data_IF_880830171378
#
_entry.id   IF_880830171378
#
_cell.length_a   1.000
_cell.length_b   1.000
_cell.length_c   1.000
_cell.angle_alpha   90.00
_cell.angle_beta   90.00
_cell.angle_gamma   90.00
#
_symmetry.space_group_name_H-M   'P 1'
#
loop_
_entity.id
_entity.type
_entity.pdbx_description
1 polymer ?
#
# COMPACT_ATOMS: atom_id res chain seq x y z
N UNK A 1 -10.47 -35.03 12.81
CA UNK A 1 -9.49 -33.21 12.57
C UNK A 1 -8.28 -33.18 11.80
N UNK A 2 -8.29 -32.40 11.28
CA UNK A 2 -6.83 -32.28 10.21
C UNK A 2 -6.08 -31.83 10.98
N UNK A 3 -4.90 -32.51 10.64
CA UNK A 3 -3.64 -32.04 10.86
C UNK A 3 -3.11 -30.53 11.08
N UNK A 4 -1.95 -29.73 11.60
CA UNK A 4 -1.49 -29.22 12.11
C UNK A 4 -0.42 -28.34 10.73
N UNK A 5 -0.28 -29.29 9.63
CA UNK A 5 0.45 -29.23 8.70
C UNK A 5 -0.31 -28.98 7.24
N UNK A 6 -1.39 -29.12 7.62
CA UNK A 6 -2.73 -29.29 6.70
C UNK A 6 -2.74 -27.22 6.61
N UNK A 7 -2.62 -26.46 5.44
CA UNK A 7 -2.35 -25.05 5.52
C UNK A 7 -3.92 -24.59 4.90
N UNK A 8 -4.40 -23.80 5.50
CA UNK A 8 -5.41 -23.27 6.04
C UNK A 8 -6.90 -23.55 6.72
N UNK A 9 -6.53 -25.25 7.42
CA UNK A 9 -7.06 -25.55 8.17
C UNK A 9 -7.26 -24.58 9.58
N UNK A 10 -8.50 -24.67 10.45
CA UNK A 10 -8.42 -24.13 11.73
C UNK A 10 -7.29 -23.79 12.44
N UNK A 11 -6.72 -25.73 12.79
CA UNK A 11 -5.19 -25.69 13.80
C UNK A 11 -4.37 -25.06 13.18
N UNK A 12 -4.28 -24.79 12.05
CA UNK A 12 -3.22 -24.12 11.11
C UNK A 12 -3.27 -22.65 11.77
N UNK A 13 -4.41 -22.21 10.99
CA UNK A 13 -4.87 -21.03 11.33
C UNK A 13 -4.36 -20.22 13.35
N UNK A 14 -4.80 -21.02 13.55
CA UNK A 14 -4.61 -21.03 15.24
C UNK A 14 -3.15 -20.86 15.15
N UNK A 15 -2.38 -21.68 14.72
CA UNK A 15 -0.85 -21.96 15.27
C UNK A 15 -0.27 -20.30 14.28
N UNK A 16 -0.81 -19.90 13.16
CA UNK A 16 -0.29 -18.94 12.72
C UNK A 16 -0.99 -17.54 13.87
N UNK A 17 -1.87 -17.52 14.37
CA UNK A 17 -2.18 -16.62 15.02
C UNK A 17 -1.77 -16.53 16.11
N UNK A 18 -1.32 -17.66 17.01
CA UNK A 18 -0.70 -17.84 18.22
C UNK A 18 0.88 -17.07 18.13
N UNK A 19 1.20 -17.52 16.91
CA UNK A 19 2.65 -17.12 16.36
C UNK A 19 2.90 -15.30 16.34
N UNK A 20 1.78 -14.78 15.73
CA UNK A 20 1.42 -13.26 15.60
C UNK A 20 1.68 -13.10 17.05
N UNK A 21 0.58 -13.38 18.13
CA UNK A 21 0.55 -12.51 19.44
C UNK A 21 1.66 -12.59 19.99
N UNK A 22 2.94 -14.26 20.07
CA UNK A 22 3.84 -14.40 20.66
C UNK A 22 5.04 -13.37 20.26
N UNK A 23 5.16 -13.11 19.00
CA UNK A 23 5.79 -11.85 18.27
C UNK A 23 5.30 -10.41 19.12
N UNK A 24 3.99 -10.22 18.65
CA UNK A 24 3.51 -9.04 19.61
C UNK A 24 3.91 -9.04 21.00
N UNK A 25 3.52 -9.89 21.85
CA UNK A 25 4.37 -9.82 22.98
C UNK A 25 5.64 -9.95 23.59
N UNK A 26 6.75 -10.27 22.23
CA UNK A 26 7.70 -10.01 22.41
C UNK A 26 8.49 -8.57 22.10
N UNK A 27 7.79 -7.99 21.08
CA UNK A 27 8.26 -7.06 20.29
C UNK A 27 7.52 -5.69 20.52
N UNK A 28 6.38 -5.87 21.05
CA UNK A 28 5.52 -4.90 21.09
C UNK A 28 3.94 -4.61 19.75
N UNK A 29 3.26 -3.86 20.25
CA UNK A 29 1.99 -3.75 19.53
C UNK A 29 2.64 -3.02 17.83
N UNK A 30 2.08 -3.45 16.88
CA UNK A 30 2.18 -2.84 15.65
C UNK A 30 1.61 -1.71 15.59
N UNK A 31 2.64 -1.10 14.85
CA UNK A 31 2.11 0.74 14.56
C UNK A 31 1.84 1.15 13.25
N UNK A 32 2.04 0.30 11.93
CA UNK A 32 1.27 0.63 10.60
C UNK A 32 0.36 -1.11 10.53
N UNK A 33 -0.22 -0.82 9.77
CA UNK A 33 -1.18 -1.30 8.70
C UNK A 33 -1.09 -1.21 7.52
N UNK A 34 -0.19 -1.88 6.44
CA UNK A 34 -0.26 -1.89 5.09
C UNK A 34 -0.52 -2.90 4.24
N UNK A 35 -1.19 -2.29 3.10
CA UNK A 35 -2.20 -3.55 2.44
C UNK A 35 -1.37 -3.29 1.07
N UNK A 36 -0.79 -4.54 0.12
CA UNK A 36 -0.64 -4.39 -1.35
C UNK A 36 -1.81 -5.52 -1.87
N UNK A 37 -2.50 -4.83 -3.23
CA UNK A 37 -3.03 -5.39 -3.70
C UNK A 37 -2.60 -5.70 -5.10
N UNK A 38 -2.33 -6.85 -6.14
CA UNK A 38 -2.16 -7.51 -6.75
C UNK A 38 -2.80 -6.29 -8.83
N UNK A 39 -2.21 -6.10 -8.92
CA UNK A 39 -3.00 -5.05 -9.89
C UNK A 39 -2.76 -6.07 -11.15
N UNK A 40 -3.91 -5.83 -12.23
CA UNK A 40 -4.03 -7.14 -13.23
C UNK A 40 -3.15 -5.80 -14.09
N UNK A 41 -2.96 -5.02 -14.17
CA UNK A 41 -2.45 -4.43 -15.26
C UNK A 41 -0.92 -4.32 -15.20
N UNK A 42 -0.31 -4.81 -14.22
CA UNK A 42 0.78 -4.62 -14.48
C UNK A 42 1.69 -5.80 -15.76
N UNK A 43 2.45 -4.77 -16.17
CA UNK A 43 3.17 -5.53 -17.57
C UNK A 43 3.60 -7.33 -17.31
N UNK A 44 4.20 -7.37 -16.43
CA UNK A 44 4.47 -8.58 -16.47
C UNK A 44 3.36 -9.75 -16.74
N UNK A 45 2.39 -9.11 -15.91
CA UNK A 45 0.58 -10.26 -15.96
C UNK A 45 0.38 -10.24 -17.41
N UNK A 46 0.40 -8.89 -17.49
CA UNK A 46 -0.60 -8.26 -19.29
C UNK A 46 0.40 -9.25 -20.24
N UNK A 47 1.77 -9.14 -20.28
CA UNK A 47 2.62 -9.63 -21.57
C UNK A 47 2.64 -11.27 -21.38
N UNK A 48 2.35 -11.53 -20.32
CA UNK A 48 1.79 -13.11 -19.67
C UNK A 48 0.16 -14.21 -20.03
N UNK A 49 -0.77 -13.18 -20.75
CA UNK A 49 -1.67 -13.28 -21.13
C UNK A 49 -2.19 -13.60 -22.96
N UNK A 50 -3.04 -14.44 -22.93
CA UNK A 50 -3.06 -14.72 -24.28
C UNK A 50 -4.56 -14.09 -25.01
N UNK A 51 -4.46 -13.97 -26.20
CA UNK A 51 -5.52 -13.22 -26.64
C UNK A 51 -6.83 -13.32 -26.11
N UNK A 52 -7.64 -12.60 -25.68
CA UNK A 52 -8.85 -12.87 -24.72
C UNK A 52 -8.61 -13.00 -23.28
N UNK A 53 -7.70 -13.23 -22.99
CA UNK A 53 -7.21 -13.56 -21.50
C UNK A 53 -7.52 -12.52 -20.69
N UNK A 54 -7.96 -12.36 -19.52
CA UNK A 54 -7.67 -11.87 -18.06
C UNK A 54 -6.86 -12.49 -17.19
N UNK A 55 -6.70 -11.38 -16.57
CA UNK A 55 -5.32 -11.50 -15.19
C UNK A 55 -6.05 -13.06 -14.37
N UNK A 56 -7.20 -12.82 -14.34
CA UNK A 56 -7.94 -13.65 -13.03
C UNK A 56 -8.27 -14.91 -13.85
N UNK A 57 -7.71 -15.14 -14.80
CA UNK A 57 -7.98 -16.45 -16.23
C UNK A 57 -5.96 -17.30 -15.89
N UNK A 58 -5.62 -16.67 -15.62
CA UNK A 58 -3.83 -16.91 -15.14
C UNK A 58 -3.54 -16.35 -13.73
N UNK A 59 -4.34 -16.95 -12.63
CA UNK A 59 -3.83 -16.93 -11.38
C UNK A 59 -2.83 -17.13 -10.93
N UNK A 60 -1.79 -18.27 -11.60
CA UNK A 60 -0.51 -18.42 -10.67
C UNK A 60 0.20 -17.01 -11.58
N UNK A 61 0.26 -16.97 -12.78
CA UNK A 61 1.45 -15.94 -13.09
C UNK A 61 0.84 -14.40 -11.90
N UNK A 62 -0.48 -14.06 -12.15
CA UNK A 62 -0.98 -13.06 -10.99
C UNK A 62 0.08 -13.32 -9.95
N UNK A 63 -0.42 -14.48 -9.08
CA UNK A 63 0.75 -15.35 -7.84
C UNK A 63 1.90 -15.08 -7.87
N UNK A 64 2.48 -15.24 -8.99
CA UNK A 64 3.85 -15.81 -8.88
C UNK A 64 4.62 -13.65 -8.98
N UNK A 65 4.09 -13.43 -10.26
CA UNK A 65 4.44 -11.57 -10.00
C UNK A 65 3.82 -10.94 -8.99
N UNK A 66 2.49 -11.40 -8.20
CA UNK A 66 2.34 -10.41 -7.19
C UNK A 66 3.84 -10.89 -5.85
N UNK A 67 3.79 -11.94 -5.94
CA UNK A 67 4.77 -12.65 -4.76
C UNK A 67 6.37 -11.70 -4.66
N UNK A 68 6.81 -11.74 -6.19
CA UNK A 68 7.85 -11.52 -6.17
C UNK A 68 7.89 -9.62 -5.75
N UNK A 69 6.91 -9.09 -6.44
CA UNK A 69 6.75 -7.56 -5.89
C UNK A 69 6.95 -7.46 -4.76
N UNK A 70 6.03 -8.22 -3.90
CA UNK A 70 5.95 -8.18 -2.12
C UNK A 70 7.52 -8.50 -1.99
N UNK A 71 7.22 -9.04 -2.00
CA UNK A 71 9.05 -9.83 -1.07
C UNK A 71 9.88 -8.39 -1.40
N UNK A 72 9.90 -7.44 -2.97
CA UNK A 72 11.09 -6.69 -3.37
C UNK A 72 10.51 -5.25 -2.23
N UNK A 73 9.23 -5.15 -2.26
CA UNK A 73 8.52 -4.36 -0.97
C UNK A 73 8.88 -4.61 0.09
N UNK A 74 9.03 -5.45 0.47
CA UNK A 74 9.14 -5.65 1.91
C UNK A 74 10.81 -5.71 2.48
N UNK A 75 11.56 -5.99 1.16
CA UNK A 75 13.09 -5.88 1.20
C UNK A 75 13.06 -4.19 1.23
N UNK A 76 13.01 -3.77 0.28
CA UNK A 76 13.28 -2.15 0.38
C UNK A 76 12.57 -1.69 1.37
N UNK A 77 11.39 -1.76 2.00
CA UNK A 77 11.37 -1.27 3.49
C UNK A 77 12.26 -1.66 4.48
N UNK A 78 12.81 -2.48 4.36
CA UNK A 78 13.75 -2.71 5.64
C UNK A 78 15.17 -2.04 5.23
N UNK A 79 15.71 -2.53 3.78
CA UNK A 79 17.24 -1.89 3.58
C UNK A 79 17.14 0.02 3.45
N UNK A 80 16.20 0.44 3.09
CA UNK A 80 16.26 2.22 2.52
C UNK A 80 15.65 2.66 4.22
N UNK A 81 15.03 1.80 4.97
CA UNK A 81 14.77 2.15 6.38
C UNK A 81 13.62 3.42 5.74
N UNK A 82 12.74 2.86 4.95
CA UNK A 82 11.39 3.94 4.71
C UNK A 82 10.73 4.17 5.52
N UNK A 83 10.52 2.54 6.61
CA UNK A 83 9.24 3.28 7.57
C UNK A 83 10.39 3.51 9.06
N UNK A 84 11.99 3.87 9.09
CA UNK A 84 12.50 3.71 9.92
C UNK A 84 13.11 2.13 10.30
N UNK A 85 13.17 1.99 11.81
CA UNK A 85 13.84 0.37 12.47
C UNK A 85 12.16 0.18 12.46
N UNK A 86 12.63 -1.25 11.51
CA UNK A 86 11.74 -1.91 11.98
C UNK A 86 12.17 -3.42 12.87
N UNK A 87 11.35 -3.59 14.17
CA UNK A 87 11.76 -5.05 14.92
C UNK A 87 10.80 -5.98 14.31
N UNK A 88 9.87 -5.49 13.62
CA UNK A 88 9.28 -7.14 13.33
C UNK A 88 8.68 -6.40 12.13
N UNK A 89 7.70 -7.75 11.38
CA UNK A 89 6.81 -7.59 10.25
C UNK A 89 5.79 -8.99 10.60
N UNK A 90 4.81 -8.89 10.48
CA UNK A 90 3.72 -10.09 9.80
C UNK A 90 2.94 -9.94 9.19
N UNK A 91 3.11 -10.83 8.10
CA UNK A 91 2.38 -10.40 6.54
C UNK A 91 1.88 -11.82 6.22
N UNK A 92 -0.13 -11.90 5.87
CA UNK A 92 -0.70 -12.40 5.47
C UNK A 92 -1.10 -12.44 3.63
N UNK A 93 -0.92 -13.14 3.06
CA UNK A 93 -1.15 -13.79 1.71
C UNK A 93 -3.08 -13.93 1.65
N UNK A 94 -3.92 -13.34 1.31
CA UNK A 94 -5.17 -13.83 0.73
C UNK A 94 -5.36 -13.41 -0.21
N UNK A 95 -6.28 -14.62 -1.10
CA UNK A 95 -6.69 -14.48 -2.52
C UNK A 95 -8.30 -14.18 -2.54
N UNK A 96 -8.55 -12.64 -2.62
CA UNK A 96 -10.01 -12.03 -2.61
C UNK A 96 -10.64 -13.47 -3.55
N UNK A 97 -12.40 -13.25 -3.43
CA UNK A 97 -13.38 -13.61 -4.25
C UNK A 97 -13.44 -13.77 -5.57
N UNK A 98 -12.47 -12.66 -6.02
CA UNK A 98 -12.00 -12.89 -7.43
C UNK A 98 -10.50 -13.29 -7.89
N UNK A 99 -9.90 -14.33 -6.87
CA UNK A 99 -8.98 -14.58 -7.51
C UNK A 99 -7.90 -13.89 -7.93
N UNK A 100 -7.16 -13.03 -7.10
CA UNK A 100 -6.06 -11.62 -7.45
C UNK A 100 -5.69 -11.81 -5.84
N UNK A 101 -3.91 -12.21 -5.49
CA UNK A 101 -3.27 -12.39 -4.68
C UNK A 101 -3.80 -10.40 -3.87
N UNK A 102 -3.90 -10.66 -2.23
CA UNK A 102 -3.64 -9.62 -1.19
C UNK A 102 -3.31 -9.64 -0.40
N UNK A 103 -2.25 -8.74 0.55
CA UNK A 103 -1.10 -8.68 1.65
C UNK A 103 -1.66 -8.01 2.63
N UNK A 104 -1.98 -8.11 3.40
CA UNK A 104 -1.95 -8.12 4.91
C UNK A 104 -1.19 -7.54 5.57
N UNK A 105 -0.33 -6.69 6.19
CA UNK A 105 0.94 -6.90 6.74
C UNK A 105 0.76 -5.67 7.71
N UNK A 106 1.01 -6.21 8.69
CA UNK A 106 1.27 -5.46 10.50
C UNK A 106 2.94 -4.88 10.45
N UNK A 107 3.49 -4.16 10.69
CA UNK A 107 4.91 -3.30 10.99
C UNK A 107 4.74 -2.74 12.39
N UNK A 108 5.82 -3.52 13.12
CA UNK A 108 5.86 -3.25 14.48
C UNK A 108 7.11 -2.52 14.26
N UNK A 109 7.18 -0.98 14.67
CA UNK A 109 8.28 -0.61 14.83
C UNK A 109 9.26 -0.25 15.78
N UNK A 110 10.34 0.22 16.27
CA UNK A 110 11.10 0.92 17.15
C UNK A 110 10.27 2.81 17.34
N UNK A 111 10.22 1.71 18.99
CA UNK A 111 9.42 3.47 19.85
C UNK A 111 9.64 4.26 19.04
N UNK A 112 11.17 4.78 18.74
CA UNK A 112 11.81 6.10 17.82
C UNK A 112 10.56 6.45 16.49
N UNK A 113 10.48 5.46 16.30
CA UNK A 113 10.15 5.99 14.99
C UNK A 113 8.71 5.33 14.75
N UNK A 114 8.21 5.44 16.15
CA UNK A 114 6.65 5.49 15.68
C UNK A 114 6.04 6.74 15.67
N UNK A 115 4.63 6.85 15.16
CA UNK A 115 4.06 8.73 15.18
C UNK A 115 3.82 8.78 16.77
N UNK A 116 4.06 9.37 17.72
CA UNK A 116 3.17 9.60 18.74
C UNK A 116 2.27 10.47 19.19
N UNK A 117 2.73 11.45 18.52
CA UNK A 117 1.29 12.81 18.24
C UNK A 117 1.19 13.02 16.60
N UNK A 118 0.16 13.96 16.50
CA UNK A 118 -0.27 14.77 15.17
C UNK A 118 0.81 14.70 13.95
N UNK A 119 1.82 16.05 15.02
CA UNK A 119 2.85 16.39 14.17
C UNK A 119 3.74 14.99 13.74
N UNK A 120 4.34 14.16 14.44
CA UNK A 120 5.31 13.09 14.08
C UNK A 120 4.26 12.14 13.02
N UNK A 121 3.03 12.40 12.71
CA UNK A 121 2.12 11.52 12.29
C UNK A 121 2.05 12.44 10.67
N UNK A 122 2.09 13.83 10.85
CA UNK A 122 1.80 14.53 9.63
C UNK A 122 3.43 14.30 8.80
N UNK A 123 4.37 14.28 9.50
CA UNK A 123 5.80 14.41 9.14
C UNK A 123 5.96 12.91 8.20
N UNK A 124 5.51 12.00 8.74
CA UNK A 124 5.33 10.35 8.31
C UNK A 124 4.59 10.52 7.01
N UNK A 125 3.25 10.79 6.92
CA UNK A 125 2.89 11.21 5.48
C UNK A 125 2.97 11.77 4.59
N UNK A 126 3.87 12.95 5.00
CA UNK A 126 4.49 13.84 4.14
C UNK A 126 5.38 13.07 3.30
N UNK A 127 5.86 12.51 4.68
CA UNK A 127 7.34 11.50 3.95
C UNK A 127 7.15 10.23 2.82
N UNK A 128 5.96 9.56 3.05
CA UNK A 128 5.58 8.60 2.64
C UNK A 128 4.46 8.46 1.42
N UNK A 129 3.57 9.30 1.72
CA UNK A 129 1.86 8.86 1.16
C UNK A 129 1.34 10.55 -0.12
N UNK A 130 3.16 10.69 0.25
CA UNK A 130 2.77 11.84 -0.99
C UNK A 130 2.74 11.51 -2.41
N UNK A 131 1.47 12.08 -3.54
CA UNK A 131 1.40 11.92 -4.73
C UNK A 131 2.56 12.33 -5.37
N UNK A 132 3.80 11.65 -6.21
CA UNK A 132 4.73 11.96 -6.52
C UNK A 132 4.36 13.35 -7.94
N UNK A 133 5.48 14.20 -8.58
CA UNK A 133 5.14 14.62 -9.50
C UNK A 133 4.35 14.27 -10.72
N UNK A 134 3.47 14.38 -11.33
CA UNK A 134 2.58 14.35 -12.54
C UNK A 134 1.82 15.35 -13.72
N UNK A 135 1.52 14.96 -14.44
CA UNK A 135 0.94 16.35 -15.24
C UNK A 135 1.85 16.98 -15.96
N UNK A 136 2.42 18.38 -16.00
CA UNK A 136 3.46 18.84 -16.80
C UNK A 136 4.69 18.65 -16.29
N UNK A 137 4.82 18.32 -14.43
CA UNK A 137 5.87 18.09 -14.00
C UNK A 137 6.76 16.59 -14.16
N UNK A 138 5.51 15.76 -14.66
CA UNK A 138 6.17 14.61 -14.71
C UNK A 138 4.98 14.04 -15.78
N UNK A 139 5.10 14.26 -17.41
CA UNK A 139 3.84 13.60 -18.02
C UNK A 139 4.01 11.84 -18.15
N UNK A 140 5.41 11.28 -17.85
CA UNK A 140 5.49 10.24 -17.54
C UNK A 140 4.93 9.47 -16.29
N UNK A 141 4.35 9.64 -15.60
CA UNK A 141 4.15 9.77 -14.07
C UNK A 141 3.08 7.93 -14.47
N UNK A 142 3.35 6.87 -13.69
CA UNK A 142 2.20 6.15 -14.04
C UNK A 142 0.89 6.26 -13.78
N UNK A 143 0.79 7.17 -12.76
CA UNK A 143 -0.64 7.91 -12.86
C UNK A 143 -1.33 8.08 -14.48
N UNK A 144 -0.59 9.10 -14.88
CA UNK A 144 -0.79 9.62 -16.63
C UNK A 144 -1.32 8.90 -17.29
N UNK A 145 -2.62 9.42 -18.22
CA UNK A 145 -3.66 8.62 -18.88
C UNK A 145 -4.02 9.53 -19.67
N UNK A 146 -4.22 9.66 -20.77
CA UNK A 146 -4.53 10.23 -22.05
C UNK A 146 -4.01 11.89 -21.66
N UNK A 147 -2.45 12.31 -21.33
CA UNK A 147 -2.74 13.84 -20.64
C UNK A 147 -3.22 14.15 -19.58
N UNK A 148 -3.98 13.37 -18.24
CA UNK A 148 -4.62 14.17 -17.70
C UNK A 148 -3.85 12.54 -16.21
N UNK A 149 -3.99 12.98 -15.17
CA UNK A 149 -3.98 12.47 -13.75
C UNK A 149 -4.80 11.80 -13.24
N UNK A 150 -4.53 10.34 -13.73
CA UNK A 150 -6.07 8.89 -13.84
C UNK A 150 -6.62 9.21 -11.88
N UNK A 151 -5.52 10.05 -11.18
CA UNK A 151 -6.19 10.07 -9.78
C UNK A 151 -6.20 11.71 -9.22
N UNK A 152 -6.16 12.15 -10.59
CA UNK A 152 -6.92 13.63 -10.12
C UNK A 152 -5.66 14.47 -9.13
N UNK A 153 -4.77 14.44 -9.35
CA UNK A 153 -3.79 15.68 -9.03
C UNK A 153 -3.14 16.64 -9.89
N UNK A 154 -2.90 17.79 -9.33
CA UNK A 154 -3.54 18.41 -8.03
C UNK A 154 -4.84 18.78 -8.13
N UNK A 155 -5.24 18.22 -6.49
CA UNK A 155 -6.84 17.92 -6.13
C UNK A 155 -6.96 19.90 -5.86
N UNK A 156 -7.93 20.41 -6.26
CA UNK A 156 -8.14 21.74 -6.23
C UNK A 156 -8.76 22.10 -4.81
N UNK A 157 -8.32 22.85 -3.87
CA UNK A 157 -8.93 23.44 -2.99
C UNK A 157 -10.25 23.58 -2.49
N UNK A 158 -11.15 23.16 -1.27
CA UNK A 158 -12.63 22.57 -1.41
C UNK A 158 -12.79 23.08 0.00
N UNK A 159 -13.99 24.19 0.35
CA UNK A 159 -14.15 24.24 1.52
C UNK A 159 -15.22 23.37 2.33
N UNK A 160 -15.44 23.02 1.67
CA UNK A 160 -16.61 21.72 1.91
C UNK A 160 -16.38 20.23 1.10
N UNK A 161 -17.06 19.22 1.95
CA UNK A 161 -16.97 17.72 1.62
C UNK A 161 -18.10 17.66 0.09
N UNK A 162 -18.28 17.62 -0.91
CA UNK A 162 -19.33 17.90 -1.68
C UNK A 162 -18.74 16.28 -2.79
N UNK A 163 -20.14 15.42 -3.44
CA UNK A 163 -20.27 14.49 -4.26
C UNK A 163 -19.90 15.27 -5.38
N UNK A 164 -19.02 14.84 -6.08
CA UNK A 164 -18.95 15.23 -8.07
C UNK A 164 -20.26 14.48 -8.75
N UNK A 165 -20.36 15.22 -9.80
CA UNK A 165 -21.10 14.79 -10.76
C UNK A 165 -20.82 12.91 -11.05
N UNK A 166 -19.74 12.61 -10.84
CA UNK A 166 -18.90 11.29 -11.35
C UNK A 166 -19.44 9.92 -10.27
N UNK A 167 -19.91 10.63 -8.66
CA UNK A 167 -20.30 10.05 -7.39
C UNK A 167 -19.06 10.02 -6.87
N UNK A 168 -17.83 10.32 -7.41
CA UNK A 168 -16.11 10.69 -6.52
C UNK A 168 -16.49 11.72 -5.70
N UNK A 169 -16.41 11.53 -4.28
CA UNK A 169 -16.34 12.53 -3.24
C UNK A 169 -15.19 13.64 -3.45
N UNK A 170 -15.46 14.51 -3.58
CA UNK A 170 -14.42 15.83 -3.72
C UNK A 170 -14.72 16.13 -2.36
N UNK A 171 -13.42 15.69 -1.31
CA UNK A 171 -12.78 16.32 0.19
C UNK A 171 -12.56 17.52 0.06
N UNK A 172 -13.13 17.80 1.22
CA UNK A 172 -12.79 19.50 1.93
C UNK A 172 -11.50 19.38 2.06
N UNK A 173 -10.72 20.55 1.47
CA UNK A 173 -9.22 20.64 1.37
C UNK A 173 -8.94 22.01 1.43
N UNK A 174 -8.89 22.64 2.64
CA UNK A 174 -8.79 24.21 2.76
C UNK A 174 -7.45 24.70 2.67
N UNK A 175 -7.34 25.70 1.85
CA UNK A 175 -5.70 26.73 1.40
C UNK A 175 -5.68 26.85 2.68
N UNK A 176 -4.61 26.61 3.33
CA UNK A 176 -4.56 27.34 5.00
C UNK A 176 -2.68 27.70 4.69
N UNK A 177 -2.41 28.34 3.25
CA UNK A 177 -0.83 28.22 2.99
C UNK A 177 0.21 27.62 3.85
N UNK A 178 0.16 26.67 4.19
CA UNK A 178 0.72 25.26 4.15
C UNK A 178 1.27 24.70 3.46
N UNK A 179 2.66 24.83 3.31
CA UNK A 179 3.56 24.12 2.38
C UNK A 179 4.90 22.76 2.17
N UNK A 180 4.77 21.93 1.66
CA UNK A 180 5.74 20.77 2.17
C UNK A 180 6.65 20.90 0.86
N UNK A 181 8.22 20.86 1.03
CA UNK A 181 8.76 20.96 -0.13
C UNK A 181 9.26 19.55 -0.05
N UNK A 182 9.58 18.48 -1.20
CA UNK A 182 10.17 17.39 -0.99
C UNK A 182 11.16 17.46 -2.57
N UNK A 183 12.65 17.50 -2.62
CA UNK A 183 13.37 17.72 -3.39
C UNK A 183 13.16 18.45 -4.37
N UNK A 184 12.92 18.79 -5.64
CA UNK A 184 12.83 20.04 -5.88
C UNK A 184 11.50 20.33 -6.30
N UNK A 185 10.19 20.10 -5.58
CA UNK A 185 8.65 20.27 -5.66
C UNK A 185 8.31 21.14 -4.37
N UNK A 186 7.56 21.65 -4.64
CA UNK A 186 6.92 21.92 -3.56
C UNK A 186 5.48 21.50 -3.52
N UNK A 187 5.14 21.43 -2.40
CA UNK A 187 3.44 20.28 -2.28
C UNK A 187 2.58 21.48 -1.34
N UNK A 188 1.22 21.85 -1.70
CA UNK A 188 0.61 22.54 -0.93
C UNK A 188 -0.32 21.39 0.00
N UNK A 189 -1.18 21.88 1.31
CA UNK A 189 -1.76 20.97 1.97
C UNK A 189 -2.71 19.99 1.95
#
# INVERSE_FOLDING_TARGET
MLPLSFTGGPRHLQKLYQNAMAIVRKLGKPALFITMTCNPNWPEIQAALLPGQRAQDRPGRCAGVFRLKLKRVMEVMIEKKILGHVKARVAVVEFKKRGLPHAHTLWILDNHNKPRDVADLNAFVNHIMLHGPCGDHNPNAPCMREGVCSKRYPRPFANSTTVGSDGYPNYRRRDNGTTFVKGNFVFDN
#
